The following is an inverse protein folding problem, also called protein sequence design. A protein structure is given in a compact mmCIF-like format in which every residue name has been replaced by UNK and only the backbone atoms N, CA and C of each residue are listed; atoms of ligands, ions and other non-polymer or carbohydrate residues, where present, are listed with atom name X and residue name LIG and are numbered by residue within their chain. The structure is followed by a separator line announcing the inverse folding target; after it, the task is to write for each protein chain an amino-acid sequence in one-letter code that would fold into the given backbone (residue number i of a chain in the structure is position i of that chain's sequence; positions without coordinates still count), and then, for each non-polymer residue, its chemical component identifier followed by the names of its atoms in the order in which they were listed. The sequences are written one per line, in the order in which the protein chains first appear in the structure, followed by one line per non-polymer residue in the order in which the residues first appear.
data_IF_364120976434
#
_entry.id   IF_364120976434
#
_cell.length_a   1.000
_cell.length_b   1.000
_cell.length_c   1.000
_cell.angle_alpha   90.00
_cell.angle_beta   90.00
_cell.angle_gamma   90.00
#
_symmetry.space_group_name_H-M   'P 1'
#
loop_
_entity.id
_entity.type
_entity.pdbx_description
1 polymer ?
#
# COMPACT_ATOMS: atom_id res chain seq x y z
N UNK A 1 0.28 -5.74 -20.91
CA UNK A 1 1.45 -6.62 -20.83
C UNK A 1 1.70 -7.50 -22.30
N UNK A 2 2.88 -7.26 -22.94
CA UNK A 2 3.18 -7.43 -24.28
C UNK A 2 3.23 -8.76 -25.09
N UNK A 3 3.14 -9.58 -23.86
CA UNK A 3 3.45 -11.01 -24.55
C UNK A 3 2.17 -11.69 -23.67
N UNK A 4 1.42 -12.01 -24.62
CA UNK A 4 0.42 -12.93 -23.89
C UNK A 4 0.70 -14.35 -23.10
N UNK A 5 1.60 -15.21 -23.49
CA UNK A 5 2.48 -16.14 -22.99
C UNK A 5 2.80 -15.94 -21.69
N UNK A 6 3.40 -14.78 -21.69
CA UNK A 6 4.32 -14.28 -20.08
C UNK A 6 2.98 -14.04 -19.36
N UNK A 7 2.20 -13.07 -19.78
CA UNK A 7 1.01 -12.99 -18.82
C UNK A 7 0.57 -14.05 -17.95
N UNK A 8 -0.18 -14.79 -19.62
CA UNK A 8 -0.99 -16.11 -18.52
C UNK A 8 0.21 -17.30 -17.62
N UNK A 9 1.17 -16.93 -17.94
CA UNK A 9 1.85 -17.97 -16.83
C UNK A 9 2.24 -17.17 -15.14
N UNK A 10 2.62 -16.03 -15.25
CA UNK A 10 2.35 -14.75 -14.09
C UNK A 10 0.93 -14.92 -13.28
N UNK A 11 -0.40 -14.76 -14.50
CA UNK A 11 -1.67 -15.41 -13.69
C UNK A 11 -1.19 -16.16 -13.34
N UNK A 12 -1.00 -17.69 -13.74
CA UNK A 12 -0.73 -19.25 -13.32
C UNK A 12 0.01 -18.91 -11.80
N UNK A 13 1.33 -18.26 -11.79
CA UNK A 13 2.21 -18.44 -10.40
C UNK A 13 1.22 -17.29 -9.33
N UNK A 14 0.67 -16.24 -9.62
CA UNK A 14 -0.29 -15.23 -9.00
C UNK A 14 -1.32 -15.78 -8.15
N UNK A 15 -1.47 -17.06 -9.08
CA UNK A 15 -2.59 -17.44 -8.15
C UNK A 15 -2.55 -18.95 -7.25
N UNK A 16 -1.85 -19.25 -7.78
CA UNK A 16 -1.07 -19.98 -6.75
C UNK A 16 -0.34 -19.67 -5.55
N UNK A 17 0.29 -18.73 -5.69
CA UNK A 17 0.84 -17.76 -4.40
C UNK A 17 -0.29 -16.95 -3.05
N UNK A 18 -1.74 -16.83 -4.09
CA UNK A 18 -2.89 -16.39 -3.66
C UNK A 18 -3.63 -17.23 -2.42
N UNK A 19 -2.97 -19.03 -2.95
CA UNK A 19 -4.20 -19.84 -2.18
C UNK A 19 -2.95 -20.75 -0.94
N UNK A 20 -1.85 -20.32 -1.19
CA UNK A 20 -0.90 -20.24 0.35
C UNK A 20 -1.72 -19.91 1.39
N UNK A 21 -1.96 -21.24 2.12
CA UNK A 21 -2.73 -20.56 3.68
C UNK A 21 -1.31 -19.86 4.51
N UNK A 22 -1.70 -19.06 4.90
CA UNK A 22 -0.59 -18.45 5.71
C UNK A 22 -1.08 -18.12 7.28
N UNK A 23 0.33 -19.06 8.62
CA UNK A 23 -0.57 -18.94 9.74
C UNK A 23 -0.62 -17.16 10.19
N UNK A 24 -1.45 -17.06 10.99
CA UNK A 24 -1.50 -15.57 11.50
C UNK A 24 -2.82 -14.46 11.57
N UNK A 25 -2.45 -13.30 11.47
CA UNK A 25 -3.88 -12.59 11.09
C UNK A 25 -4.25 -12.40 9.66
N UNK A 26 -5.46 -12.47 9.37
CA UNK A 26 -5.72 -12.30 8.02
C UNK A 26 -6.47 -11.05 7.93
N UNK A 27 -5.93 -10.00 8.49
CA UNK A 27 -5.73 -8.83 8.43
C UNK A 27 -4.43 -7.98 7.73
N UNK A 28 -5.35 -7.54 6.64
CA UNK A 28 -4.47 -6.52 5.54
C UNK A 28 -2.92 -6.14 6.34
N UNK A 29 -2.02 -6.45 6.40
CA UNK A 29 -0.96 -5.53 7.19
C UNK A 29 -0.48 -4.10 6.19
N UNK A 30 -0.48 -3.93 4.49
CA UNK A 30 -0.45 -2.77 3.91
C UNK A 30 -0.99 -1.86 4.49
N UNK A 31 -2.58 -1.22 4.90
CA UNK A 31 -2.78 -0.37 5.72
C UNK A 31 -1.51 -0.17 6.50
N UNK A 32 -1.36 -0.69 7.66
CA UNK A 32 -0.31 -0.23 8.69
C UNK A 32 0.98 0.02 8.10
N UNK A 33 1.64 -0.32 7.17
CA UNK A 33 2.75 0.33 6.88
C UNK A 33 2.68 1.57 5.91
N UNK A 34 1.53 1.45 5.20
CA UNK A 34 1.51 2.91 4.60
C UNK A 34 1.17 3.76 5.58
N UNK A 35 0.43 3.97 6.62
CA UNK A 35 0.39 4.70 6.89
C UNK A 35 1.62 4.65 8.67
N UNK A 36 2.14 3.95 8.77
CA UNK A 36 3.73 3.75 9.44
C UNK A 36 4.49 4.51 8.58
N UNK A 37 4.76 4.57 7.33
CA UNK A 37 5.26 5.74 6.48
C UNK A 37 4.86 6.88 6.42
N UNK A 38 4.02 7.31 6.40
CA UNK A 38 3.24 8.40 6.42
C UNK A 38 3.24 9.30 7.74
N UNK A 39 3.53 8.71 8.58
CA UNK A 39 3.72 8.93 10.00
C UNK A 39 5.15 9.36 9.94
N UNK A 40 6.03 8.54 9.34
CA UNK A 40 7.75 8.67 9.16
C UNK A 40 7.86 9.67 8.21
N UNK A 41 7.23 9.80 7.41
CA UNK A 41 7.68 11.17 6.51
C UNK A 41 7.18 12.63 7.12
N UNK A 42 5.77 12.51 7.31
CA UNK A 42 5.17 13.84 8.24
C UNK A 42 6.33 14.31 8.93
N UNK A 43 7.36 13.23 10.08
CA UNK A 43 8.43 14.29 10.90
C UNK A 43 9.67 14.19 10.09
N UNK A 44 10.00 14.31 8.69
CA UNK A 44 11.32 14.50 8.64
C UNK A 44 11.72 15.79 8.17
N UNK A 45 12.72 15.74 8.69
CA UNK A 45 13.76 17.68 8.45
C UNK A 45 14.94 17.61 7.62
N UNK A 46 15.31 17.95 6.49
CA UNK A 46 16.03 18.15 5.80
C UNK A 46 16.96 18.94 5.88
N UNK A 47 18.10 19.19 6.27
CA UNK A 47 19.13 20.05 6.23
C UNK A 47 19.42 21.17 5.03
N UNK A 48 19.24 20.94 4.07
CA UNK A 48 18.46 21.86 2.57
C UNK A 48 17.25 22.66 3.34
N UNK A 49 17.26 24.02 3.43
CA UNK A 49 16.39 24.73 3.55
C UNK A 49 15.54 24.82 2.14
N UNK A 50 16.00 24.82 1.26
CA UNK A 50 15.03 24.99 0.22
C UNK A 50 13.76 23.84 -0.24
N UNK A 51 14.88 22.74 0.44
CA UNK A 51 14.05 21.35 0.22
C UNK A 51 12.80 21.07 1.50
N UNK A 52 13.20 21.56 3.02
CA UNK A 52 12.62 21.83 3.81
C UNK A 52 11.51 22.82 3.97
N UNK A 53 11.68 23.67 3.48
CA UNK A 53 10.66 24.64 2.95
C UNK A 53 9.49 24.14 2.17
N UNK A 54 9.72 22.81 0.95
CA UNK A 54 9.12 22.73 -0.07
C UNK A 54 7.82 21.20 0.50
N UNK A 55 8.91 20.95 2.19
CA UNK A 55 8.97 19.87 2.36
C UNK A 55 7.16 20.11 3.52
N UNK A 56 7.51 21.34 3.84
CA UNK A 56 6.77 22.09 5.10
C UNK A 56 5.12 22.60 4.70
N UNK A 57 5.31 22.61 3.02
CA UNK A 57 4.14 22.78 2.43
C UNK A 57 3.07 21.84 2.26
N UNK A 58 3.34 20.76 2.08
CA UNK A 58 2.99 19.44 2.03
C UNK A 58 1.77 18.92 3.55
N UNK A 59 0.50 18.81 3.23
CA UNK A 59 -0.55 18.66 3.98
C UNK A 59 -0.51 17.30 4.60
N UNK A 60 0.01 17.19 5.14
CA UNK A 60 0.55 15.38 5.83
C UNK A 60 -0.84 14.73 6.19
N UNK A 61 -1.79 15.98 6.63
CA UNK A 61 -3.04 15.34 7.44
C UNK A 61 -3.87 15.31 6.28
N UNK A 62 -4.24 16.32 5.08
CA UNK A 62 -4.54 15.62 3.96
C UNK A 62 -4.63 14.43 3.30
N UNK A 63 -3.21 14.04 2.94
CA UNK A 63 -2.90 12.97 2.67
C UNK A 63 -3.19 11.94 3.73
N UNK A 64 -3.12 11.96 5.12
CA UNK A 64 -3.95 11.13 5.92
C UNK A 64 -5.47 10.61 5.69
N UNK A 65 -6.48 11.51 5.24
CA UNK A 65 -7.31 11.63 5.37
C UNK A 65 -7.79 10.92 3.86
N UNK A 66 -7.17 11.40 2.95
CA UNK A 66 -7.17 10.88 1.40
C UNK A 66 -6.52 9.05 1.48
N UNK A 67 -5.62 8.73 2.39
CA UNK A 67 -5.49 7.48 2.47
C UNK A 67 -6.50 6.77 3.48
N UNK A 68 -7.35 7.39 4.27
CA UNK A 68 -8.13 6.80 5.06
C UNK A 68 -9.71 6.57 4.22
N UNK A 69 -9.70 7.48 3.23
CA UNK A 69 -10.89 7.47 2.49
C UNK A 69 -10.72 6.17 1.60
N UNK A 70 -9.43 6.11 0.66
CA UNK A 70 -8.91 4.85 -0.05
C UNK A 70 -9.15 3.65 0.35
N UNK A 71 -8.40 3.54 1.73
CA UNK A 71 -8.83 2.23 2.59
C UNK A 71 -10.25 1.79 3.07
N UNK A 72 -10.93 2.73 3.45
CA UNK A 72 -12.20 2.54 3.66
C UNK A 72 -13.23 1.63 1.92
N UNK A 73 -12.84 2.14 1.16
CA UNK A 73 -13.04 2.15 -0.11
C UNK A 73 -12.64 0.58 -0.84
N UNK A 74 -11.56 0.81 -0.65
CA UNK A 74 -10.65 -1.04 -0.91
C UNK A 74 -11.80 -1.71 -0.18
N UNK A 75 -11.56 -1.47 1.19
CA UNK A 75 -12.47 -2.61 2.32
C UNK A 75 -13.80 -2.87 1.73
N UNK A 76 -14.64 -2.34 1.19
CA UNK A 76 -16.26 -1.97 0.73
C UNK A 76 -15.82 -2.83 -0.62
N UNK A 77 -15.00 -2.25 -1.15
CA UNK A 77 -15.22 -3.03 -2.70
C UNK A 77 -14.74 -4.59 -3.39
N UNK A 78 -14.36 -5.14 -1.78
CA UNK A 78 -13.87 -6.87 -1.76
C UNK A 78 -12.66 -7.08 -2.49
N UNK A 79 -11.45 -6.29 -2.39
CA UNK A 79 -10.53 -6.45 -3.11
C UNK A 79 -10.02 -7.58 -2.54
N UNK A 80 -10.60 -9.06 -3.15
CA UNK A 80 -10.18 -10.43 -3.03
C UNK A 80 -8.72 -10.52 -3.48
N UNK A 81 -8.02 -9.66 -4.47
CA UNK A 81 -7.02 -10.29 -4.70
C UNK A 81 -5.82 -9.25 -3.87
N UNK A 82 -6.04 -8.23 -3.82
CA UNK A 82 -5.72 -7.15 -2.31
C UNK A 82 -4.92 -8.37 -0.85
N UNK A 83 -6.14 -8.78 -0.64
CA UNK A 83 -6.05 -9.39 0.62
C UNK A 83 -5.18 -10.32 1.00
N UNK A 84 -4.91 -11.02 -0.05
CA UNK A 84 -3.86 -12.20 0.27
C UNK A 84 -2.55 -11.46 -0.40
N UNK A 85 -2.42 -10.70 -1.20
CA UNK A 85 -0.96 -9.98 -0.96
C UNK A 85 -0.33 -9.35 0.10
N UNK A 86 -1.56 -8.58 0.68
CA UNK A 86 -1.05 -7.76 1.81
C UNK A 86 -1.16 -8.29 3.46
N UNK A 87 -1.12 -9.67 3.32
CA UNK A 87 -1.00 -10.34 4.33
C UNK A 87 -0.03 -11.32 4.34
N UNK A 88 1.37 -10.98 4.21
CA UNK A 88 2.74 -10.99 4.67
C UNK A 88 3.42 -9.66 4.32
#
# INVERSE_FOLDING_TARGET
MKEPRIAAEIAKQLQKFHQVDIPGSKEPQLWNDVFKFLKKASVLKFEDNEKQKRYEMISFREIQDEVKELKVRCDKTYCHVLLTIAAI
#
